data_IF_240991514701
#
_entry.id   IF_240991514701
#
_cell.length_a   1.000
_cell.length_b   1.000
_cell.length_c   1.000
_cell.angle_alpha   90.00
_cell.angle_beta   90.00
_cell.angle_gamma   90.00
#
_symmetry.space_group_name_H-M   'P 1'
#
loop_
_entity.id
_entity.type
_entity.pdbx_description
1 polymer ?
#
# COMPACT_ATOMS: atom_id res chain seq x y z
N UNK A 1 21.87 0.20 2.42
CA UNK A 1 22.31 1.02 2.43
C UNK A 1 23.45 0.73 3.80
N UNK A 2 24.80 0.79 2.99
CA UNK A 2 25.86 0.22 4.31
C UNK A 2 26.43 -1.59 4.80
N UNK A 3 26.01 -1.98 5.63
CA UNK A 3 26.58 -3.19 6.52
C UNK A 3 25.45 -3.98 6.12
N UNK A 4 25.34 -5.12 5.76
CA UNK A 4 24.00 -5.70 6.31
C UNK A 4 23.33 -6.10 7.93
N UNK A 5 22.45 -5.91 8.15
CA UNK A 5 21.75 -5.88 9.42
C UNK A 5 20.57 -6.85 9.74
N UNK A 6 21.01 -7.51 10.35
CA UNK A 6 19.57 -8.81 11.12
C UNK A 6 18.48 -7.67 11.94
N UNK A 7 17.36 -7.58 11.05
CA UNK A 7 16.10 -7.80 12.01
C UNK A 7 15.43 -8.82 12.64
N UNK A 8 15.29 -8.63 13.19
CA UNK A 8 14.71 -9.93 13.79
C UNK A 8 12.74 -9.80 14.31
N UNK A 9 12.07 -10.60 13.69
CA UNK A 9 10.68 -10.20 13.77
C UNK A 9 10.41 -11.39 14.89
N UNK A 10 9.00 -10.74 15.47
CA UNK A 10 8.54 -12.31 16.48
C UNK A 10 7.73 -12.59 15.52
N UNK A 11 6.81 -14.08 15.95
CA UNK A 11 5.76 -14.64 15.64
C UNK A 11 4.39 -13.64 15.98
N UNK A 12 4.33 -13.10 17.02
CA UNK A 12 3.33 -12.05 17.62
C UNK A 12 3.22 -11.14 16.79
N UNK A 13 4.40 -10.49 16.06
CA UNK A 13 3.92 -9.31 15.57
C UNK A 13 4.03 -9.33 14.15
N UNK A 14 4.42 -10.71 13.54
CA UNK A 14 3.78 -10.84 12.02
C UNK A 14 2.54 -11.20 12.22
N UNK A 15 1.93 -11.85 12.71
CA UNK A 15 0.48 -12.01 13.34
C UNK A 15 -0.84 -10.91 13.23
N UNK A 16 0.15 -10.18 14.06
CA UNK A 16 -0.44 -8.52 14.45
C UNK A 16 -0.79 -7.77 13.41
N UNK A 17 0.83 -7.61 12.75
CA UNK A 17 0.67 -6.82 11.28
C UNK A 17 -0.22 -7.70 9.88
N UNK A 18 0.05 -9.07 10.00
CA UNK A 18 -1.11 -9.50 9.41
C UNK A 18 -2.87 -9.13 9.22
N UNK A 19 -2.95 -9.23 10.52
CA UNK A 19 -4.52 -8.90 10.85
C UNK A 19 -4.48 -7.20 10.97
N UNK A 20 -3.58 -6.67 11.11
CA UNK A 20 -3.46 -5.11 11.01
C UNK A 20 -4.04 -4.90 9.66
N UNK A 21 -3.28 -5.37 8.75
CA UNK A 21 -3.51 -5.30 6.63
C UNK A 21 -5.07 -5.79 7.22
N UNK A 22 -5.58 -6.82 7.26
CA UNK A 22 -6.89 -7.19 6.77
C UNK A 22 -8.06 -5.94 7.59
N UNK A 23 -7.74 -5.52 8.41
CA UNK A 23 -8.22 -4.46 8.86
C UNK A 23 -7.99 -3.00 8.59
N UNK A 24 -7.23 -2.61 8.60
CA UNK A 24 -6.73 -1.04 8.04
C UNK A 24 -7.24 -0.84 6.83
N UNK A 25 -7.42 -2.39 5.39
CA UNK A 25 -7.20 -1.93 4.11
C UNK A 25 -9.21 -3.16 4.21
N UNK A 26 -10.08 -3.34 5.40
CA UNK A 26 -11.02 -3.64 4.99
C UNK A 26 -11.43 -5.35 4.26
N UNK A 27 -10.15 -5.63 4.24
CA UNK A 27 -9.86 -7.09 3.30
C UNK A 27 -11.12 -7.82 3.32
N UNK A 28 -11.65 -8.51 2.40
CA UNK A 28 -13.18 -9.61 1.82
C UNK A 28 -12.20 -10.65 1.98
N UNK A 29 -12.99 -12.42 2.60
CA UNK A 29 -12.88 -13.43 2.04
C UNK A 29 -12.23 -13.16 0.70
N UNK A 30 -11.46 -14.27 0.53
CA UNK A 30 -10.84 -15.19 -1.02
C UNK A 30 -9.95 -13.58 -1.98
N UNK A 31 -9.52 -12.74 -1.27
CA UNK A 31 -9.15 -11.85 -2.14
C UNK A 31 -7.93 -12.04 -3.04
N UNK A 32 -7.90 -11.81 -4.71
CA UNK A 32 -6.92 -12.47 -5.62
C UNK A 32 -5.90 -11.03 -5.67
N UNK A 33 -4.78 -11.55 -4.79
CA UNK A 33 -3.66 -10.37 -5.08
C UNK A 33 -2.72 -10.74 -5.67
N UNK A 34 -2.36 -9.62 -6.18
CA UNK A 34 -1.37 -9.51 -7.20
C UNK A 34 0.00 -8.96 -7.18
N UNK A 35 1.15 -10.26 -7.23
CA UNK A 35 2.99 -9.89 -6.42
C UNK A 35 3.19 -8.70 -7.55
N UNK A 36 3.23 -7.57 -7.36
CA UNK A 36 3.87 -6.55 -7.90
C UNK A 36 5.42 -5.95 -6.71
N UNK A 37 5.37 -6.82 -5.41
CA UNK A 37 6.16 -6.40 -4.75
C UNK A 37 7.25 -7.93 -4.79
N UNK A 38 8.58 -7.55 -4.28
CA UNK A 38 9.24 -8.45 -4.32
C UNK A 38 9.04 -9.44 -2.56
N UNK A 39 8.65 -10.83 -2.43
CA UNK A 39 8.12 -11.40 -1.41
C UNK A 39 9.12 -11.33 -0.01
N UNK A 40 10.30 -10.85 -0.61
CA UNK A 40 11.36 -11.03 0.49
C UNK A 40 11.96 -10.00 1.16
N UNK A 41 11.49 -8.44 0.41
CA UNK A 41 11.51 -7.24 1.09
C UNK A 41 10.00 -6.69 2.11
N UNK A 42 10.76 -6.63 3.53
CA UNK A 42 9.95 -6.61 4.56
C UNK A 42 8.98 -7.64 4.83
N UNK A 43 9.05 -9.04 4.31
CA UNK A 43 8.93 -10.33 4.12
C UNK A 43 7.41 -10.10 3.44
N UNK A 44 7.53 -9.37 2.30
CA UNK A 44 6.32 -8.87 1.43
C UNK A 44 4.96 -8.26 1.87
N UNK A 45 5.64 -7.29 2.68
CA UNK A 45 4.86 -6.24 3.53
C UNK A 45 3.57 -6.77 4.29
N UNK A 46 4.21 -8.03 4.98
CA UNK A 46 2.97 -9.31 5.42
C UNK A 46 2.10 -9.68 4.49
N UNK A 47 1.99 -9.71 3.74
CA UNK A 47 0.89 -10.02 2.93
C UNK A 47 1.09 -11.69 2.42
N UNK A 48 2.14 -11.99 2.78
CA UNK A 48 2.48 -13.88 2.72
C UNK A 48 1.12 -14.14 3.95
N UNK A 49 1.11 -13.97 4.66
CA UNK A 49 0.39 -14.36 6.09
C UNK A 49 -0.91 -13.53 5.83
N UNK A 50 -1.33 -12.57 5.77
CA UNK A 50 -2.65 -11.88 5.20
C UNK A 50 -3.70 -12.66 4.54
N UNK A 51 -3.19 -12.49 2.98
CA UNK A 51 -3.82 -13.35 1.94
C UNK A 51 -4.16 -14.78 2.27
N UNK A 52 -3.10 -15.31 2.76
CA UNK A 52 -3.17 -16.85 3.46
C UNK A 52 -4.43 -16.85 4.27
N UNK A 53 -4.25 -16.02 5.32
CA UNK A 53 -5.65 -15.88 6.32
C UNK A 53 -6.83 -15.53 6.02
N UNK A 54 -7.26 -14.91 4.92
CA UNK A 54 -8.12 -14.40 4.36
C UNK A 54 -8.69 -15.65 3.11
N UNK A 55 -7.83 -16.90 2.85
CA UNK A 55 -8.48 -18.00 1.60
C UNK A 55 -8.01 -17.51 0.49
N UNK A 56 -7.36 -16.77 0.34
CA UNK A 56 -7.11 -15.86 -0.88
C UNK A 56 -6.00 -16.29 -1.93
N UNK A 57 -6.37 -15.61 -3.08
CA UNK A 57 -5.30 -16.38 -4.19
C UNK A 57 -4.30 -15.46 -4.28
N UNK A 58 -2.71 -16.15 -4.83
CA UNK A 58 -2.17 -15.67 -4.89
C UNK A 58 -1.15 -15.43 -6.65
N UNK A 59 -1.26 -14.06 -7.10
CA UNK A 59 -0.84 -13.99 -8.64
C UNK A 59 0.58 -13.82 -8.60
N UNK A 60 1.41 -14.72 -9.11
CA UNK A 60 3.17 -14.21 -9.08
C UNK A 60 3.17 -13.93 -10.52
N UNK A 61 3.75 -12.51 -10.58
CA UNK A 61 4.49 -11.91 -11.84
C UNK A 61 5.95 -12.68 -11.80
N UNK A 62 6.57 -13.00 -13.11
CA UNK A 62 7.94 -13.04 -13.22
C UNK A 62 8.65 -11.79 -13.97
N UNK A 63 8.26 -10.76 -13.95
CA UNK A 63 8.24 -9.35 -14.08
C UNK A 63 7.22 -8.47 -13.88
N UNK A 64 7.48 -7.38 -13.38
CA UNK A 64 6.64 -6.19 -12.97
C UNK A 64 6.91 -5.22 -13.92
N UNK A 65 5.64 -5.57 -15.00
CA UNK A 65 5.97 -4.59 -16.89
C UNK A 65 4.31 -4.22 -16.63
N UNK A 66 3.94 -3.61 -17.04
CA UNK A 66 2.84 -2.31 -17.09
C UNK A 66 1.37 -3.96 -17.96
N UNK A 67 1.92 -4.24 -18.68
CA UNK A 67 1.11 -4.87 -19.61
C UNK A 67 0.68 -6.20 -18.84
N UNK A 68 2.20 -6.55 -18.33
CA UNK A 68 2.35 -8.08 -17.63
C UNK A 68 0.84 -7.70 -16.01
N UNK A 69 0.93 -6.91 -15.60
CA UNK A 69 -0.34 -6.37 -14.52
C UNK A 69 -1.66 -6.22 -14.85
N UNK A 70 -1.91 -5.74 -15.87
CA UNK A 70 -3.11 -5.38 -16.65
C UNK A 70 -3.37 -6.60 -17.42
N UNK A 71 -2.80 -7.90 -18.16
CA UNK A 71 -2.96 -8.97 -18.04
C UNK A 71 -3.70 -9.92 -17.33
N UNK A 72 -2.71 -9.67 -15.80
CA UNK A 72 -3.11 -10.44 -14.55
C UNK A 72 -4.21 -9.95 -13.78
N UNK A 73 -4.85 -8.60 -13.82
CA UNK A 73 -5.79 -7.90 -13.64
C UNK A 73 -7.45 -8.68 -14.42
N UNK A 74 -6.80 -8.59 -15.63
CA UNK A 74 -7.96 -9.16 -16.87
C UNK A 74 -8.20 -10.71 -16.59
N UNK A 75 -7.52 -11.34 -16.26
CA UNK A 75 -7.02 -12.97 -16.61
C UNK A 75 -7.37 -13.96 -15.26
N UNK A 76 -6.78 -12.66 -14.31
CA UNK A 76 -7.67 -14.11 -12.98
C UNK A 76 -7.96 -12.66 -12.14
N UNK A 77 -9.02 -12.09 -12.22
CA UNK A 77 -9.71 -11.24 -11.60
C UNK A 77 -8.93 -10.52 -10.25
N UNK A 78 -8.28 -9.80 -10.59
CA UNK A 78 -7.24 -9.25 -9.35
C UNK A 78 -7.99 -8.65 -8.45
N UNK A 79 -8.21 -8.27 -7.08
CA UNK A 79 -8.86 -7.82 -6.51
C UNK A 79 -7.87 -6.12 -5.52
N UNK A 80 -6.62 -7.11 -5.40
CA UNK A 80 -5.87 -6.20 -4.98
C UNK A 80 -4.44 -6.25 -4.37
N UNK A 81 -3.80 -5.50 -4.45
CA UNK A 81 -2.32 -5.47 -4.88
C UNK A 81 -1.39 -4.14 -4.24
N UNK A 82 -0.02 -4.25 -4.26
CA UNK A 82 0.68 -3.15 -3.76
C UNK A 82 1.74 -3.02 -4.23
N UNK A 83 2.38 -1.65 -4.39
CA UNK A 83 3.21 -1.30 -5.23
C UNK A 83 3.93 0.33 -5.34
N UNK A 84 5.33 0.09 -5.18
CA UNK A 84 5.93 1.39 -4.59
C UNK A 84 5.48 2.21 -6.13
N UNK A 85 5.46 3.76 -5.73
CA UNK A 85 5.29 4.71 -6.37
C UNK A 85 5.56 4.82 -8.08
N UNK A 86 6.85 4.16 -8.21
CA UNK A 86 7.33 3.88 -9.35
C UNK A 86 6.54 2.72 -10.15
N UNK A 87 5.38 2.25 -9.52
CA UNK A 87 4.76 0.90 -10.50
C UNK A 87 3.92 1.70 -10.86
N UNK A 88 3.06 2.94 -10.01
CA UNK A 88 1.97 3.50 -10.16
C UNK A 88 2.64 4.58 -11.62
N UNK A 89 3.87 4.77 -11.40
CA UNK A 89 4.06 5.95 -12.89
C UNK A 89 4.29 4.98 -13.87
N UNK A 90 5.21 3.74 -13.95
CA UNK A 90 4.56 2.86 -14.54
C UNK A 90 3.26 2.49 -15.29
N UNK A 91 2.83 2.20 -14.49
CA UNK A 91 0.76 2.26 -15.40
C UNK A 91 0.42 3.22 -15.76
N UNK A 92 0.49 4.37 -14.75
CA UNK A 92 0.25 5.89 -15.27
C UNK A 92 0.78 5.78 -17.08
N UNK A 93 2.04 5.92 -17.23
CA UNK A 93 2.98 5.94 -18.52
C UNK A 93 2.80 4.97 -19.44
N UNK A 94 1.98 3.95 -19.04
CA UNK A 94 2.07 2.47 -19.94
C UNK A 94 1.02 3.09 -21.85
N UNK A 95 1.60 2.78 -22.40
CA UNK A 95 0.71 2.91 -23.67
C UNK A 95 -0.73 2.48 -23.96
N UNK A 96 -1.52 3.55 -24.46
CA UNK A 96 -2.95 3.14 -24.34
C UNK A 96 -3.56 1.78 -24.63
N UNK A 97 -3.04 0.92 -25.89
CA UNK A 97 -2.98 -0.36 -26.25
C UNK A 97 -2.96 -1.50 -25.57
N UNK A 98 -2.35 -1.48 -24.43
CA UNK A 98 -2.09 -2.18 -23.38
C UNK A 98 -2.87 -1.90 -21.68
N UNK A 99 -3.78 -0.99 -21.94
CA UNK A 99 -4.46 0.02 -20.67
C UNK A 99 -5.80 -0.61 -20.88
N UNK A 100 -6.29 -1.36 -19.87
CA UNK A 100 -7.86 -2.11 -20.09
C UNK A 100 -8.88 -0.78 -19.63
N UNK A 101 -9.58 -0.94 -19.82
CA UNK A 101 -11.09 -0.32 -19.45
C UNK A 101 -11.48 -1.27 -17.63
N UNK A 102 -10.93 -1.28 -16.68
CA UNK A 102 -11.05 -1.67 -15.33
C UNK A 102 -12.65 -1.91 -14.68
N UNK A 103 -13.41 -3.06 -15.25
CA UNK A 103 -14.55 -3.12 -14.77
C UNK A 103 -15.01 -3.08 -13.50
N UNK A 104 -14.08 -3.21 -12.50
CA UNK A 104 -14.46 -3.09 -11.36
C UNK A 104 -12.99 -2.56 -10.46
N UNK A 105 -12.98 -1.81 -9.71
CA UNK A 105 -11.48 -0.72 -8.87
C UNK A 105 -10.87 -1.73 -8.34
N UNK A 106 -9.29 -1.68 -8.51
CA UNK A 106 -8.78 -2.69 -8.21
C UNK A 106 -8.04 -1.79 -6.76
N UNK A 107 -8.03 -2.49 -5.79
CA UNK A 107 -7.30 -1.73 -4.55
C UNK A 107 -5.45 -2.18 -4.60
N UNK A 108 -5.19 -0.79 -4.26
CA UNK A 108 -3.78 -0.51 -4.53
C UNK A 108 -2.68 0.08 -2.83
N UNK A 109 -2.30 -0.77 -2.58
CA UNK A 109 -1.96 -0.02 -1.22
C UNK A 109 -0.03 0.32 -1.86
N UNK A 110 0.30 1.64 -1.58
CA UNK A 110 1.17 2.68 -1.65
C UNK A 110 2.34 2.61 -0.72
N UNK A 111 3.56 2.47 -0.58
CA UNK A 111 4.83 2.81 0.41
C UNK A 111 6.07 3.10 -0.44
N UNK A 112 6.94 3.19 0.75
CA UNK A 112 8.41 2.92 -0.23
C UNK A 112 8.77 4.48 0.11
N UNK A 113 8.18 5.82 -0.67
CA UNK A 113 8.33 6.43 -0.97
C UNK A 113 6.93 7.37 -0.64
N UNK A 114 7.24 8.63 -0.81
CA UNK A 114 5.73 9.12 -0.75
C UNK A 114 5.27 9.32 -2.37
N UNK A 115 4.19 8.90 -2.78
CA UNK A 115 3.53 9.40 -3.87
C UNK A 115 3.49 10.51 -4.33
N UNK A 116 3.77 11.07 -5.28
CA UNK A 116 3.20 12.24 -6.02
C UNK A 116 1.39 12.06 -5.97
N UNK A 117 0.87 13.62 -5.58
CA UNK A 117 -0.63 13.45 -6.02
C UNK A 117 -0.94 13.49 -7.08
N UNK A 118 -0.62 14.42 -7.71
CA UNK A 118 -0.58 14.20 -9.60
C UNK A 118 -0.66 12.76 -10.16
N UNK A 119 0.14 11.57 -9.75
CA UNK A 119 -0.02 10.13 -9.60
C UNK A 119 -0.87 9.65 -8.98
N UNK A 120 -1.27 9.99 -8.30
CA UNK A 120 -2.69 9.35 -7.56
C UNK A 120 -3.76 9.77 -8.51
N UNK A 121 -3.61 10.91 -8.42
CA UNK A 121 -4.79 11.47 -9.61
C UNK A 121 -4.97 10.79 -10.75
N UNK A 122 -3.92 10.59 -11.18
CA UNK A 122 -4.35 9.78 -12.37
C UNK A 122 -4.27 8.35 -12.44
N UNK A 123 -3.57 7.48 -11.56
CA UNK A 123 -4.12 5.92 -10.93
C UNK A 123 -5.40 5.66 -10.97
N UNK A 124 -5.96 6.92 -10.12
CA UNK A 124 -7.55 6.40 -9.55
C UNK A 124 -8.12 6.36 -10.38
N UNK A 125 -7.80 7.51 -11.61
CA UNK A 125 -8.61 7.64 -12.95
C UNK A 125 -8.49 6.27 -14.06
N UNK A 126 -7.82 5.72 -13.78
CA UNK A 126 -7.76 4.27 -14.42
C UNK A 126 -8.72 2.98 -13.67
N UNK A 127 -9.09 3.46 -12.69
CA UNK A 127 -9.72 2.51 -11.57
C UNK A 127 -9.41 1.79 -10.83
N UNK A 128 -8.35 2.45 -9.89
CA UNK A 128 -7.30 1.95 -8.87
C UNK A 128 -8.12 2.82 -7.84
N UNK A 129 -8.04 2.05 -6.63
CA UNK A 129 -8.53 2.25 -4.96
C UNK A 129 -7.36 2.49 -4.33
N UNK A 130 -6.61 4.13 -4.36
CA UNK A 130 -5.41 3.97 -3.62
C UNK A 130 -5.24 4.16 -1.90
N UNK A 131 -4.51 3.67 -1.47
CA UNK A 131 -4.10 3.86 0.45
C UNK A 131 -2.61 3.79 0.14
N UNK A 132 -2.63 5.20 0.75
CA UNK A 132 -1.02 5.43 1.32
C UNK A 132 -0.53 4.87 2.43
N UNK A 133 0.23 3.92 2.50
CA UNK A 133 0.88 3.90 3.97
C UNK A 133 2.59 4.22 4.29
N UNK A 134 2.95 4.07 5.29
CA UNK A 134 4.70 3.97 5.72
C UNK A 134 4.47 2.85 6.67
N UNK A 135 6.11 2.49 6.67
CA UNK A 135 6.55 1.79 7.23
C UNK A 135 7.86 1.04 7.08
N UNK A 136 8.48 0.86 8.06
CA UNK A 136 9.98 0.14 7.65
C UNK A 136 10.13 -1.48 7.64
N UNK A 137 11.08 -2.11 7.80
CA UNK A 137 11.85 -3.02 7.94
C UNK A 137 11.75 -3.63 9.26
N UNK A 138 11.90 -2.69 10.06
CA UNK A 138 12.21 -2.67 11.65
C UNK A 138 10.63 -2.92 12.05
N UNK A 139 9.47 -2.62 11.53
CA UNK A 139 8.07 -2.60 12.06
C UNK A 139 7.37 -3.79 11.24
N UNK A 140 8.37 -4.42 10.64
CA UNK A 140 8.22 -5.82 9.71
C UNK A 140 6.85 -5.41 8.32
N UNK A 141 6.75 -4.13 7.97
CA UNK A 141 6.01 -3.41 7.08
C UNK A 141 5.04 -2.48 7.18
N UNK A 142 3.88 -2.08 6.79
CA UNK A 142 3.20 -1.37 6.61
C UNK A 142 2.68 -1.23 8.58
N UNK A 143 3.01 0.09 9.05
CA UNK A 143 2.40 0.88 10.12
C UNK A 143 1.75 1.71 10.81
N UNK A 144 1.50 2.92 9.12
CA UNK A 144 0.84 3.84 9.31
C UNK A 144 0.15 4.10 8.23
N UNK A 145 -1.38 4.47 7.75
CA UNK A 145 -2.19 4.62 6.84
C UNK A 145 -2.97 5.98 6.82
N UNK A 146 -2.78 6.54 5.71
CA UNK A 146 -3.54 7.67 5.44
C UNK A 146 -5.10 7.40 5.48
N UNK A 147 -5.72 6.95 6.61
CA UNK A 147 -7.15 6.97 6.81
C UNK A 147 -7.63 7.68 6.10
N UNK A 148 -8.67 7.12 5.14
CA UNK A 148 -9.95 7.86 4.45
C UNK A 148 -10.91 8.55 5.06
N UNK A 149 -11.42 9.67 5.66
CA UNK A 149 -12.34 10.27 6.18
C UNK A 149 -13.63 10.04 4.91
N UNK A 150 -14.80 9.58 5.41
CA UNK A 150 -16.15 9.57 4.06
C UNK A 150 -16.19 11.13 3.71
N UNK A 151 -16.14 12.15 4.56
CA UNK A 151 -16.58 13.36 4.16
C UNK A 151 -15.64 14.55 2.98
N UNK A 152 -14.15 13.34 3.06
CA UNK A 152 -13.50 13.80 1.96
C UNK A 152 -13.94 13.88 0.75
N UNK A 153 -14.54 12.44 0.49
CA UNK A 153 -15.07 11.95 -0.92
C UNK A 153 -15.94 13.23 -1.73
N UNK A 154 -16.29 14.56 -1.36
CA UNK A 154 -16.77 15.40 -1.83
C UNK A 154 -15.70 16.75 -1.77
N UNK A 155 -15.10 16.43 -1.69
CA UNK A 155 -13.12 17.36 -1.88
C UNK A 155 -13.37 17.08 -3.88
N UNK A 156 -12.48 18.62 -4.17
CA UNK A 156 -12.23 18.61 -5.38
C UNK A 156 -11.33 17.32 -5.64
N UNK A 157 -11.16 16.56 -6.48
CA UNK A 157 -10.27 15.80 -7.13
C UNK A 157 -8.50 16.06 -6.53
N UNK A 158 -8.12 17.33 -6.82
CA UNK A 158 -6.30 17.43 -6.46
C UNK A 158 -6.61 18.03 -5.00
N UNK A 159 -7.49 18.14 -3.91
CA UNK A 159 -7.15 18.23 -2.87
C UNK A 159 -7.47 16.79 -2.19
N UNK A 160 -8.04 15.46 -2.96
CA UNK A 160 -8.56 14.32 -2.72
C UNK A 160 -7.00 13.92 -2.84
N UNK A 161 -6.63 14.02 -4.15
CA UNK A 161 -4.93 13.15 -4.08
C UNK A 161 -3.95 13.78 -3.57
N UNK A 162 -3.98 14.98 -2.83
CA UNK A 162 -3.42 15.85 -2.02
C UNK A 162 -3.52 14.90 -0.39
N UNK A 163 -4.57 14.75 -0.32
CA UNK A 163 -4.65 13.75 0.94
C UNK A 163 -4.65 13.29 0.84
N UNK A 164 -4.66 12.01 0.30
CA UNK A 164 -3.73 10.81 -0.01
C UNK A 164 -2.54 10.69 -0.16
N UNK A 165 -1.80 11.53 -0.43
CA UNK A 165 -0.54 11.74 -0.36
C UNK A 165 0.06 12.25 1.38
N UNK A 166 -0.78 12.15 2.45
CA UNK A 166 -0.25 12.30 3.57
C UNK A 166 -0.21 10.73 3.95
N UNK A 167 0.90 10.40 5.26
CA UNK A 167 0.98 9.29 5.88
C UNK A 167 -0.06 9.14 6.65
N UNK A 168 -0.57 9.56 7.06
CA UNK A 168 -1.63 9.30 8.24
C UNK A 168 -1.36 9.02 9.71
N UNK A 169 -2.28 7.94 10.25
CA UNK A 169 -2.06 7.15 11.53
C UNK A 169 -1.50 5.99 11.73
N UNK A 170 -1.40 5.84 12.92
CA UNK A 170 -0.89 4.51 12.89
C UNK A 170 -2.19 3.61 12.78
N UNK A 171 -1.73 1.94 12.68
CA UNK A 171 -2.67 0.86 12.77
C UNK A 171 -3.29 0.53 13.84
N UNK A 172 -4.14 0.00 13.84
CA UNK A 172 -5.21 -0.14 14.99
C UNK A 172 -4.35 -0.96 16.30
N UNK A 173 -3.64 -2.23 15.29
CA UNK A 173 -2.74 -2.83 16.19
C UNK A 173 -1.69 -2.77 16.55
N UNK A 174 -1.13 -1.58 16.74
CA UNK A 174 0.06 -0.84 17.00
C UNK A 174 0.20 0.16 18.73
N UNK A 175 1.15 -0.04 19.11
CA UNK A 175 1.51 0.24 20.46
C UNK A 175 1.69 1.53 20.47
N UNK A 176 1.17 2.55 19.73
CA UNK A 176 2.15 4.17 19.24
C UNK A 176 2.78 4.43 18.48
N UNK A 177 2.41 5.76 18.33
CA UNK A 177 3.54 6.56 17.09
C UNK A 177 3.86 7.76 17.67
N UNK A 178 4.67 8.39 17.19
CA UNK A 178 4.85 9.66 18.00
C UNK A 178 5.60 10.38 17.03
N UNK A 179 5.82 11.33 16.44
CA UNK A 179 6.27 12.57 15.87
C UNK A 179 7.56 13.45 16.81
N UNK A 180 8.90 12.71 16.39
CA UNK A 180 10.16 13.30 17.04
C UNK A 180 10.56 15.01 16.43
N UNK A 181 11.01 15.32 17.47
CA UNK A 181 12.23 16.66 16.59
C UNK A 181 13.26 15.52 16.50
N UNK A 182 14.49 15.68 15.53
CA UNK A 182 15.40 14.61 15.58
C UNK A 182 16.68 15.08 16.19
N UNK A 183 16.36 16.91 16.97
CA UNK A 183 17.55 17.01 17.63
C UNK A 183 17.13 16.38 19.16
N UNK A 184 16.28 16.82 19.62
CA UNK A 184 16.37 17.09 21.30
C UNK A 184 15.33 15.56 21.43
N UNK A 185 14.98 15.09 20.79
CA UNK A 185 13.94 13.70 20.83
C UNK A 185 13.13 13.70 21.50
N UNK A 186 12.43 14.69 21.51
CA UNK A 186 10.80 15.57 22.08
C UNK A 186 9.83 15.08 21.29
N UNK A 187 8.44 14.91 21.67
CA UNK A 187 7.41 14.88 21.01
C UNK A 187 7.08 16.41 20.15
N UNK A 188 6.97 16.24 18.84
CA UNK A 188 6.24 17.43 18.56
C UNK A 188 5.19 17.88 18.73
N UNK A 189 4.21 19.00 18.59
CA UNK A 189 3.22 19.69 18.73
C UNK A 189 2.23 18.50 17.57
N UNK A 190 0.90 18.88 18.19
CA UNK A 190 0.42 17.90 17.27
C UNK A 190 -0.79 19.25 16.22
N UNK A 191 -0.34 20.27 16.20
CA UNK A 191 -0.41 21.81 15.46
C UNK A 191 -0.69 21.57 13.69
N UNK A 192 -0.13 20.78 13.12
CA UNK A 192 -0.25 20.27 11.59
C UNK A 192 0.63 21.31 10.94
N UNK A 193 1.62 21.74 11.72
CA UNK A 193 2.89 21.70 11.16
C UNK A 193 4.01 21.35 10.71
#
# INVERSE_FOLDING_TARGET
TGDPKGVVYSHRGAYLNAIGNIMTWAMPHYPVYLWTLPMFHCNGWCFPWTITALAGTHVCLRRVEAGAIFRAIEDHGVTHMCGAPIVMGMLVNAPDDVKPSLQKPVAMMTAGAAPPAAVIGAIEKMGFDIIHVYGLTEVYGPAVVCEWAPEWNDLPEEERARFKARQGVEYAMQEGLSVMDPETMKDVPADGE
#
